data_IF_057500890304
#
_entry.id   IF_057500890304
#
_cell.length_a   1.000
_cell.length_b   1.000
_cell.length_c   1.000
_cell.angle_alpha   90.00
_cell.angle_beta   90.00
_cell.angle_gamma   90.00
#
_symmetry.space_group_name_H-M   'P 1'
#
loop_
_entity.id
_entity.type
_entity.pdbx_description
1 polymer ?
#
# COMPACT_ATOMS: atom_id res chain seq x y z
N UNK A 1 -7.81 -74.23 -8.39
CA UNK A 1 -6.71 -72.36 -8.14
C UNK A 1 -7.30 -71.92 -9.78
N UNK A 2 -8.43 -71.53 -10.00
CA UNK A 2 -8.79 -71.20 -11.70
C UNK A 2 -9.99 -70.72 -11.64
N UNK A 3 -10.77 -69.87 -10.64
CA UNK A 3 -12.21 -68.95 -10.46
C UNK A 3 -11.60 -67.70 -9.88
N UNK A 4 -10.53 -67.09 -9.65
CA UNK A 4 -10.66 -66.16 -8.88
C UNK A 4 -9.78 -65.04 -9.84
N UNK A 5 -9.12 -64.94 -11.10
CA UNK A 5 -8.40 -64.04 -11.97
C UNK A 5 -9.87 -63.47 -12.58
N UNK A 6 -11.08 -63.70 -13.15
CA UNK A 6 -12.24 -63.40 -14.14
C UNK A 6 -12.78 -62.23 -13.27
N UNK A 7 -12.74 -61.88 -12.14
CA UNK A 7 -13.76 -60.61 -11.62
C UNK A 7 -13.06 -59.41 -11.13
N UNK A 8 -11.70 -59.41 -11.27
CA UNK A 8 -10.54 -58.25 -11.28
C UNK A 8 -10.52 -57.34 -12.77
N UNK A 9 -10.45 -58.19 -13.67
CA UNK A 9 -10.15 -57.34 -15.04
C UNK A 9 -11.52 -57.00 -15.48
N UNK A 10 -12.87 -57.16 -14.78
CA UNK A 10 -14.18 -56.66 -15.47
C UNK A 10 -14.42 -54.88 -14.65
N UNK A 11 -13.95 -55.35 -13.00
CA UNK A 11 -14.12 -54.03 -12.36
C UNK A 11 -12.86 -52.41 -13.03
N UNK A 12 -11.95 -52.91 -14.19
CA UNK A 12 -11.09 -52.29 -14.15
C UNK A 12 -11.71 -51.33 -15.63
N UNK A 13 -12.34 -52.33 -16.08
CA UNK A 13 -12.88 -51.73 -17.79
C UNK A 13 -14.45 -50.87 -17.41
N UNK A 14 -14.68 -51.01 -16.29
CA UNK A 14 -15.78 -50.21 -16.20
C UNK A 14 -15.87 -49.04 -15.48
N UNK A 15 -14.52 -48.55 -14.81
CA UNK A 15 -13.98 -47.22 -13.71
C UNK A 15 -12.94 -46.48 -15.61
N UNK A 16 -12.63 -47.11 -16.17
CA UNK A 16 -12.42 -46.38 -17.75
C UNK A 16 -13.39 -45.80 -18.52
N UNK A 17 -14.55 -46.37 -18.42
CA UNK A 17 -15.31 -45.86 -19.75
C UNK A 17 -15.68 -44.58 -19.11
N UNK A 18 -16.46 -44.41 -17.79
CA UNK A 18 -16.91 -42.62 -17.39
C UNK A 18 -15.68 -41.71 -17.25
N UNK A 19 -14.88 -42.01 -17.41
CA UNK A 19 -14.02 -40.77 -17.10
C UNK A 19 -14.20 -40.33 -19.05
N UNK A 20 -14.41 -40.95 -19.88
CA UNK A 20 -14.48 -40.49 -21.33
C UNK A 20 -15.16 -39.82 -21.51
N UNK A 21 -16.28 -39.10 -20.66
CA UNK A 21 -17.44 -38.35 -21.48
C UNK A 21 -18.03 -37.29 -20.66
N UNK A 22 -16.73 -36.00 -20.22
CA UNK A 22 -16.86 -34.75 -20.32
C UNK A 22 -15.81 -33.91 -20.66
N UNK A 23 -16.18 -34.34 -22.07
CA UNK A 23 -15.59 -32.90 -22.80
C UNK A 23 -15.55 -31.54 -22.95
N UNK A 24 -14.41 -31.02 -22.26
CA UNK A 24 -14.50 -29.61 -21.75
C UNK A 24 -14.95 -28.72 -23.00
N UNK A 25 -16.23 -28.30 -23.61
CA UNK A 25 -16.13 -27.09 -24.58
C UNK A 25 -14.92 -26.16 -24.29
N UNK A 26 -13.99 -25.90 -24.63
CA UNK A 26 -12.90 -25.20 -24.89
C UNK A 26 -11.84 -25.43 -24.30
N UNK A 27 -11.12 -25.92 -25.45
CA UNK A 27 -9.71 -26.09 -25.53
C UNK A 27 -9.48 -24.79 -24.52
N UNK A 28 -8.76 -25.53 -22.68
CA UNK A 28 -7.72 -24.20 -22.56
C UNK A 28 -6.37 -23.89 -22.82
N UNK A 29 -6.01 -22.61 -23.69
CA UNK A 29 -4.97 -22.59 -23.88
C UNK A 29 -3.83 -23.28 -23.86
N UNK A 30 -2.81 -24.14 -23.90
CA UNK A 30 -1.79 -24.90 -23.26
C UNK A 30 -0.95 -23.46 -22.63
N UNK A 31 -0.82 -23.50 -21.34
CA UNK A 31 -0.04 -22.74 -21.03
C UNK A 31 1.70 -23.35 -21.30
N UNK A 32 2.16 -22.64 -22.00
CA UNK A 32 4.05 -23.05 -21.99
C UNK A 32 4.83 -22.22 -21.31
N UNK A 33 5.33 -22.77 -20.60
CA UNK A 33 6.38 -22.54 -19.16
C UNK A 33 7.47 -22.70 -19.80
N UNK A 34 8.47 -21.46 -19.63
CA UNK A 34 9.53 -22.18 -20.41
C UNK A 34 10.73 -20.99 -19.21
N UNK A 35 11.42 -22.15 -18.48
CA UNK A 35 12.29 -21.71 -17.86
C UNK A 35 13.79 -20.94 -18.73
N UNK A 36 14.40 -20.16 -18.66
CA UNK A 36 15.81 -19.76 -19.30
C UNK A 36 16.55 -20.19 -18.51
N UNK A 37 17.63 -20.14 -18.66
CA UNK A 37 19.32 -20.48 -18.42
C UNK A 37 19.42 -19.78 -16.63
N UNK A 38 19.60 -18.51 -16.90
CA UNK A 38 19.50 -17.46 -16.01
C UNK A 38 18.28 -17.50 -14.59
N UNK A 39 17.42 -18.56 -15.08
CA UNK A 39 16.17 -18.78 -14.15
C UNK A 39 15.08 -17.86 -14.24
N UNK A 40 15.24 -17.22 -15.16
CA UNK A 40 13.65 -16.32 -15.52
C UNK A 40 12.78 -17.07 -16.10
N UNK A 41 11.40 -17.34 -15.64
CA UNK A 41 10.81 -18.22 -16.04
C UNK A 41 9.33 -17.07 -16.73
N UNK A 42 9.17 -17.91 -17.59
CA UNK A 42 8.33 -16.81 -19.10
C UNK A 42 7.09 -18.22 -19.39
N UNK A 43 5.74 -17.40 -18.70
CA UNK A 43 4.22 -18.05 -18.52
C UNK A 43 3.52 -17.11 -19.73
N UNK A 44 3.27 -18.14 -20.95
CA UNK A 44 2.58 -17.28 -22.04
C UNK A 44 0.91 -17.84 -22.08
N UNK A 45 0.43 -16.60 -22.27
CA UNK A 45 -1.44 -16.96 -22.06
C UNK A 45 -1.81 -17.31 -20.91
N UNK A 46 -0.91 -16.56 -19.89
CA UNK A 46 -1.54 -16.63 -18.32
C UNK A 46 -3.38 -16.00 -18.23
N UNK A 47 -4.14 -16.57 -17.77
CA UNK A 47 -5.55 -16.37 -16.99
C UNK A 47 -5.36 -16.15 -15.78
N UNK A 48 -5.42 -14.77 -14.98
CA UNK A 48 -5.67 -14.82 -14.10
C UNK A 48 -7.16 -14.20 -13.54
N UNK A 49 -7.43 -15.64 -12.68
CA UNK A 49 -9.10 -15.38 -12.70
C UNK A 49 -9.36 -14.31 -11.21
N UNK A 50 -10.51 -14.30 -11.43
CA UNK A 50 -11.37 -13.81 -10.09
C UNK A 50 -10.82 -14.51 -8.34
N UNK A 51 -10.28 -13.41 -7.56
CA UNK A 51 -9.87 -14.24 -6.57
C UNK A 51 -10.82 -14.78 -5.54
N UNK A 52 -10.48 -15.95 -5.19
CA UNK A 52 -11.05 -17.14 -4.77
C UNK A 52 -11.70 -16.78 -3.17
N UNK A 53 -10.29 -16.18 -2.40
CA UNK A 53 -10.33 -15.82 -1.12
C UNK A 53 -10.53 -14.40 -0.73
N UNK A 54 -11.46 -13.53 -1.75
CA UNK A 54 -11.81 -12.42 -1.42
C UNK A 54 -13.41 -12.57 -0.90
N UNK A 55 -13.69 -12.19 -0.38
CA UNK A 55 -15.26 -12.15 0.42
C UNK A 55 -16.35 -11.48 -0.92
N UNK A 56 -17.64 -12.34 -0.90
CA UNK A 56 -18.44 -12.05 -1.85
C UNK A 56 -18.81 -10.24 -2.48
N UNK A 57 -18.85 -9.57 -1.20
CA UNK A 57 -18.75 -8.19 -1.07
C UNK A 57 -17.29 -7.66 -1.83
N UNK A 58 -16.05 -8.08 -1.92
CA UNK A 58 -15.16 -7.60 -1.97
C UNK A 58 -15.07 -7.87 -3.84
N UNK A 59 -15.30 -8.88 -4.31
CA UNK A 59 -15.98 -9.72 -5.31
C UNK A 59 -16.92 -8.87 -6.25
N UNK A 60 -17.64 -8.25 -5.47
CA UNK A 60 -18.75 -7.12 -6.26
C UNK A 60 -17.75 -6.00 -6.33
N UNK A 61 -17.27 -5.39 -5.60
CA UNK A 61 -16.72 -4.02 -5.40
C UNK A 61 -15.74 -4.24 -6.57
N UNK A 62 -14.38 -4.99 -6.77
CA UNK A 62 -13.45 -5.64 -7.66
C UNK A 62 -14.16 -5.94 -9.28
N UNK A 63 -15.30 -5.93 -9.00
CA UNK A 63 -16.19 -5.82 -10.59
C UNK A 63 -16.97 -4.61 -10.97
N UNK A 64 -16.67 -3.54 -10.03
CA UNK A 64 -18.04 -2.65 -10.47
C UNK A 64 -16.66 -1.59 -11.62
N UNK A 65 -17.20 -1.78 -12.74
CA UNK A 65 -16.53 -0.90 -13.60
C UNK A 65 -16.71 0.96 -12.94
N UNK A 66 -15.38 1.26 -13.27
CA UNK A 66 -15.61 2.97 -13.33
C UNK A 66 -15.93 3.13 -14.65
N UNK A 67 -16.89 4.17 -15.07
CA UNK A 67 -16.68 4.93 -16.33
C UNK A 67 -15.98 5.67 -16.80
N UNK A 68 -15.35 5.03 -18.25
CA UNK A 68 -14.51 5.56 -18.81
C UNK A 68 -14.64 6.98 -19.44
N UNK A 69 -15.63 6.64 -19.83
CA UNK A 69 -16.45 8.63 -20.43
C UNK A 69 -17.44 8.91 -19.81
N UNK A 70 -18.13 10.13 -19.89
CA UNK A 70 -19.02 10.80 -19.09
C UNK A 70 -19.30 11.35 -17.78
N UNK A 71 -20.18 11.87 -17.41
CA UNK A 71 -20.51 11.82 -16.30
C UNK A 71 -19.69 11.11 -14.98
N UNK A 72 -18.45 11.43 -14.14
CA UNK A 72 -18.00 10.76 -13.19
C UNK A 72 -16.95 9.97 -14.19
N UNK A 73 -16.74 10.11 -14.86
CA UNK A 73 -15.44 9.80 -15.37
C UNK A 73 -14.27 10.37 -15.40
N UNK A 74 -13.23 9.96 -14.95
CA UNK A 74 -11.73 10.42 -14.46
C UNK A 74 -11.50 11.75 -15.44
N UNK A 75 -11.18 12.74 -14.95
CA UNK A 75 -10.65 13.88 -15.97
C UNK A 75 -9.25 13.14 -16.72
N UNK A 76 -8.94 13.04 -17.69
CA UNK A 76 -7.41 12.73 -18.27
C UNK A 76 -6.40 13.24 -17.29
N UNK A 77 -5.44 12.66 -17.12
CA UNK A 77 -4.04 13.21 -16.83
C UNK A 77 -3.86 13.81 -17.81
N UNK A 78 -2.74 15.03 -17.83
CA UNK A 78 -1.78 15.67 -19.10
C UNK A 78 -1.22 14.58 -19.94
N UNK A 79 -0.76 15.08 -20.82
CA UNK A 79 0.03 14.00 -21.78
C UNK A 79 1.29 14.86 -21.34
N UNK A 80 1.41 16.16 -21.28
CA UNK A 80 2.65 16.64 -20.80
C UNK A 80 3.28 16.42 -19.38
N UNK A 81 3.66 16.18 -18.92
CA UNK A 81 4.21 15.94 -17.61
C UNK A 81 5.30 16.94 -17.14
N UNK A 82 5.92 17.64 -18.39
CA UNK A 82 6.58 18.58 -18.17
C UNK A 82 5.90 19.48 -17.10
N UNK A 83 4.66 20.01 -16.85
CA UNK A 83 3.56 20.81 -16.20
C UNK A 83 3.03 19.83 -15.20
N UNK A 84 4.40 20.10 -13.79
CA UNK A 84 3.75 19.11 -12.84
C UNK A 84 2.88 19.65 -11.56
N UNK A 85 2.30 20.98 -12.13
CA UNK A 85 1.47 21.85 -11.19
C UNK A 85 0.54 21.38 -11.70
N UNK A 86 -0.03 21.80 -13.11
CA UNK A 86 -1.26 20.63 -13.63
C UNK A 86 -1.81 19.67 -13.36
N UNK A 87 -0.58 18.78 -13.71
CA UNK A 87 -0.61 17.17 -13.57
C UNK A 87 -0.97 16.74 -12.06
N UNK A 88 -0.81 17.60 -10.86
CA UNK A 88 -1.32 17.68 -9.09
C UNK A 88 -2.47 17.87 -9.53
N UNK A 89 -2.48 19.36 -9.83
CA UNK A 89 -4.40 19.69 -9.61
C UNK A 89 -5.10 18.35 -10.26
N UNK A 90 -4.66 18.08 -11.73
CA UNK A 90 -5.99 17.22 -11.79
C UNK A 90 -5.97 15.89 -11.44
N UNK A 91 -4.77 15.34 -10.47
CA UNK A 91 -4.85 14.24 -10.00
C UNK A 91 -5.11 14.37 -8.86
N UNK A 92 -5.49 15.65 -7.75
CA UNK A 92 -6.19 15.67 -6.72
C UNK A 92 -7.63 15.84 -7.09
N UNK A 93 -7.97 16.89 -8.53
CA UNK A 93 -9.49 16.34 -8.72
C UNK A 93 -10.38 15.06 -8.87
N UNK A 94 -8.92 14.18 -9.97
CA UNK A 94 -10.23 12.87 -9.74
C UNK A 94 -9.81 12.27 -8.63
N UNK A 95 -9.49 12.93 -7.40
CA UNK A 95 -9.41 11.76 -5.79
C UNK A 95 -10.53 12.27 -4.93
N UNK A 96 -11.24 13.90 -5.39
CA UNK A 96 -12.11 14.67 -4.38
C UNK A 96 -13.33 13.76 -4.62
N UNK A 97 -13.67 13.11 -5.24
CA UNK A 97 -15.25 11.77 -4.94
C UNK A 97 -14.68 10.71 -4.33
N UNK A 98 -13.70 10.23 -4.73
CA UNK A 98 -13.09 9.12 -3.36
C UNK A 98 -13.39 9.77 -1.87
N UNK A 99 -12.76 11.18 -1.68
CA UNK A 99 -12.31 11.90 -0.61
C UNK A 99 -13.81 11.91 0.29
N UNK A 100 -14.64 12.55 -0.54
CA UNK A 100 -16.05 12.45 -0.22
C UNK A 100 -16.51 11.40 -0.02
N UNK A 101 -16.59 10.49 -0.33
CA UNK A 101 -17.31 8.83 -0.34
C UNK A 101 -16.20 8.61 0.75
N UNK A 102 -15.26 9.00 1.20
CA UNK A 102 -14.52 8.31 2.47
C UNK A 102 -15.08 9.41 3.68
N UNK A 103 -15.38 10.30 3.41
CA UNK A 103 -15.77 10.53 4.54
C UNK A 103 -16.99 11.10 5.09
N UNK A 104 -17.95 10.06 3.98
CA UNK A 104 -19.68 9.70 4.49
C UNK A 104 -19.75 8.80 5.72
N UNK A 105 -18.73 7.57 4.92
CA UNK A 105 -18.40 6.26 5.50
C UNK A 105 -17.86 6.50 7.37
N UNK A 106 -16.90 7.59 7.13
CA UNK A 106 -16.04 8.32 8.10
C UNK A 106 -16.09 9.35 8.73
N UNK A 107 -17.38 10.35 9.19
CA UNK A 107 -17.27 11.42 9.79
C UNK A 107 -16.34 11.98 9.99
N UNK A 108 -15.80 12.89 9.89
CA UNK A 108 -14.58 13.86 10.43
C UNK A 108 -14.21 15.16 10.07
N UNK A 109 -13.98 15.72 10.66
CA UNK A 109 -13.93 16.98 10.62
C UNK A 109 -12.07 17.41 10.09
N UNK A 110 -12.21 18.38 9.09
CA UNK A 110 -10.90 18.84 8.18
C UNK A 110 -10.17 19.99 8.43
N UNK A 111 -9.35 20.27 9.04
CA UNK A 111 -8.76 21.99 9.73
C UNK A 111 -7.31 21.70 8.81
N UNK A 112 -7.46 22.75 7.38
CA UNK A 112 -6.08 23.49 6.70
C UNK A 112 -5.50 24.01 7.65
N UNK A 113 -3.81 23.67 7.58
CA UNK A 113 -2.97 24.90 8.87
C UNK A 113 -1.50 24.29 8.19
N UNK A 114 -1.04 25.60 8.91
CA UNK A 114 0.84 25.48 8.37
C UNK A 114 1.61 24.96 9.85
N UNK A 115 2.25 24.10 9.33
CA UNK A 115 3.19 23.68 10.72
C UNK A 115 4.43 23.97 10.57
N UNK A 116 5.51 24.70 10.94
CA UNK A 116 6.98 25.22 10.75
C UNK A 116 6.99 25.41 9.57
N UNK A 117 6.14 26.21 8.53
CA UNK A 117 6.39 26.28 7.27
C UNK A 117 5.78 24.88 6.29
N UNK A 118 5.14 24.20 6.70
CA UNK A 118 4.72 23.03 5.98
C UNK A 118 3.36 22.71 6.28
N UNK A 119 2.55 23.15 4.72
CA UNK A 119 1.04 22.50 4.90
C UNK A 119 0.75 21.53 5.21
N UNK A 120 -0.17 21.77 6.06
CA UNK A 120 -0.55 20.07 6.70
C UNK A 120 -2.52 20.09 7.04
N UNK A 121 -3.05 19.15 6.97
CA UNK A 121 -4.26 19.12 7.20
C UNK A 121 -4.46 18.41 8.81
N UNK A 122 -4.98 18.78 9.41
CA UNK A 122 -5.75 18.25 10.87
C UNK A 122 -7.05 17.94 10.52
N UNK A 123 -6.91 16.05 10.72
CA UNK A 123 -8.11 15.41 10.59
C UNK A 123 -8.89 14.82 12.08
N UNK A 124 -9.95 15.15 12.37
CA UNK A 124 -10.31 15.10 14.10
C UNK A 124 -11.13 14.07 13.95
N UNK A 125 -11.68 13.22 14.27
CA UNK A 125 -12.62 12.43 14.60
C UNK A 125 -14.03 12.84 14.87
N UNK A 126 -15.66 13.10 14.32
CA UNK A 126 -17.02 13.67 14.62
C UNK A 126 -16.49 13.56 15.55
N UNK A 127 -17.06 14.41 16.75
CA UNK A 127 -17.56 14.35 18.22
C UNK A 127 -16.63 14.20 18.54
N UNK A 128 -15.30 14.91 18.74
CA UNK A 128 -14.02 14.56 19.07
C UNK A 128 -12.86 13.58 19.07
N UNK A 129 -12.35 13.68 19.71
CA UNK A 129 -10.90 12.62 20.36
C UNK A 129 -11.48 12.09 21.57
N UNK A 130 -11.53 11.21 22.13
CA UNK A 130 -12.04 10.31 23.18
C UNK A 130 -10.95 10.57 23.86
N UNK A 131 -11.56 10.92 25.36
CA UNK A 131 -10.42 11.42 27.09
C UNK A 131 -8.82 10.28 26.58
N UNK A 132 -9.30 8.95 26.68
CA UNK A 132 -8.54 7.94 26.57
C UNK A 132 -7.17 8.20 25.16
N UNK A 133 -7.33 8.84 24.50
CA UNK A 133 -7.09 9.07 23.13
C UNK A 133 -6.31 10.42 23.51
N UNK A 134 -6.15 11.76 24.24
CA UNK A 134 -6.16 13.01 24.04
C UNK A 134 -4.71 13.49 23.81
N UNK A 135 -4.10 12.61 24.74
CA UNK A 135 -2.55 12.48 25.10
C UNK A 135 -2.02 11.69 23.20
N UNK A 136 -2.34 11.35 22.06
CA UNK A 136 -2.09 10.66 21.29
C UNK A 136 -2.62 11.03 19.71
N UNK A 137 -1.28 10.68 19.25
CA UNK A 137 -1.63 11.94 17.47
C UNK A 137 -1.18 10.50 16.57
N UNK A 138 -1.11 10.57 15.35
CA UNK A 138 -0.77 10.33 14.55
C UNK A 138 -0.43 11.09 13.31
N UNK A 139 0.94 10.73 12.69
CA UNK A 139 1.58 12.04 11.43
C UNK A 139 1.17 10.65 10.58
N UNK A 140 0.81 11.48 9.20
CA UNK A 140 0.21 10.53 8.00
C UNK A 140 1.66 11.55 6.87
N UNK A 141 2.16 10.40 6.56
CA UNK A 141 3.33 10.42 5.15
C UNK A 141 2.47 10.22 4.00
N UNK A 142 0.97 11.07 3.15
CA UNK A 142 0.82 10.90 1.67
C UNK A 142 1.44 9.65 0.73
N UNK A 143 0.87 9.04 0.27
CA UNK A 143 1.81 8.31 -0.86
C UNK A 143 1.31 9.25 -2.42
N UNK A 144 1.87 8.91 -3.43
CA UNK A 144 1.71 9.42 -4.92
C UNK A 144 2.79 9.42 -5.61
N UNK A 145 4.15 8.72 -5.38
CA UNK A 145 5.03 8.44 -5.97
C UNK A 145 6.20 9.27 -5.73
N UNK A 146 6.12 10.28 -4.66
CA UNK A 146 6.97 11.47 -4.75
C UNK A 146 6.85 12.37 -5.14
N UNK A 147 5.71 12.23 -6.30
CA UNK A 147 5.36 13.41 -7.28
C UNK A 147 3.93 14.11 -7.47
N UNK A 148 2.94 13.47 -7.15
CA UNK A 148 1.33 13.79 -6.68
C UNK A 148 0.27 13.33 -5.80
N UNK A 149 -0.44 14.34 -5.63
CA UNK A 149 -1.91 13.50 -4.91
C UNK A 149 -1.43 13.46 -3.50
N UNK A 150 -0.46 14.29 -2.34
CA UNK A 150 -0.18 14.31 -1.07
C UNK A 150 -1.21 14.90 -0.22
N UNK A 151 -2.40 15.33 -0.88
CA UNK A 151 -3.52 16.00 -0.51
C UNK A 151 -4.79 15.43 -0.44
N UNK A 152 -5.04 14.83 -1.31
CA UNK A 152 -6.06 13.44 -1.89
C UNK A 152 -5.64 11.97 -0.90
N UNK A 153 -4.49 11.73 -1.68
CA UNK A 153 -4.00 10.31 -0.81
C UNK A 153 -3.95 10.48 0.93
N UNK A 154 -3.35 11.47 0.98
CA UNK A 154 -3.31 11.87 2.52
C UNK A 154 -4.27 11.98 2.79
N UNK A 155 -5.72 12.59 2.80
CA UNK A 155 -6.72 12.31 3.24
C UNK A 155 -7.79 10.89 3.22
N UNK A 156 -7.40 10.00 1.92
CA UNK A 156 -7.91 8.87 2.25
C UNK A 156 -6.90 7.75 3.04
N UNK A 157 -5.93 7.92 3.73
CA UNK A 157 -5.62 7.47 4.70
C UNK A 157 -5.91 8.34 5.97
N UNK A 158 -5.83 9.42 6.10
CA UNK A 158 -6.06 10.16 7.64
C UNK A 158 -7.25 10.08 8.07
N UNK A 159 -8.45 9.65 7.17
CA UNK A 159 -9.79 9.83 7.58
C UNK A 159 -10.20 8.50 8.12
N UNK A 160 -10.07 7.27 7.56
CA UNK A 160 -10.21 6.31 8.42
C UNK A 160 -9.63 5.64 9.32
N UNK A 161 -8.51 6.51 9.63
CA UNK A 161 -7.55 5.84 10.93
C UNK A 161 -7.55 7.10 11.96
N UNK A 162 -8.29 8.35 11.68
CA UNK A 162 -8.77 9.04 12.43
C UNK A 162 -10.06 8.78 12.78
N UNK A 163 -10.55 8.42 12.27
CA UNK A 163 -12.17 7.75 12.88
C UNK A 163 -11.63 6.59 13.39
N UNK A 164 -11.30 5.36 13.05
CA UNK A 164 -11.98 4.13 13.44
C UNK A 164 -10.42 4.18 15.23
N UNK A 165 -9.28 4.49 14.97
CA UNK A 165 -8.39 4.30 15.89
C UNK A 165 -9.33 6.23 17.50
N UNK A 166 -9.61 6.78 16.56
CA UNK A 166 -10.45 7.75 17.46
C UNK A 166 -8.97 8.61 18.05
N UNK A 167 -8.18 9.35 17.09
CA UNK A 167 -7.25 10.16 17.27
C UNK A 167 -6.89 11.47 16.37
N UNK A 168 -6.49 12.10 16.54
CA UNK A 168 -6.34 12.94 15.89
C UNK A 168 -4.72 12.90 14.55
N UNK A 169 -5.50 12.97 13.51
CA UNK A 169 -4.25 12.31 12.52
C UNK A 169 -3.50 14.00 11.74
N UNK A 170 -2.54 14.40 11.39
CA UNK A 170 -1.78 15.38 11.02
C UNK A 170 -1.25 14.66 9.30
N UNK A 171 -1.97 15.25 8.59
CA UNK A 171 -1.30 14.69 6.90
C UNK A 171 -0.69 15.92 6.51
N UNK A 172 0.73 15.58 6.14
CA UNK A 172 1.23 16.77 5.49
C UNK A 172 1.74 16.64 3.95
N UNK A 173 1.48 18.20 3.76
CA UNK A 173 1.65 17.92 2.48
C UNK A 173 3.35 18.28 2.07
N UNK A 174 4.32 17.54 1.91
CA UNK A 174 5.41 17.42 1.83
C UNK A 174 5.98 18.27 0.35
N UNK A 175 7.49 18.35 0.30
CA UNK A 175 7.91 18.57 -1.11
C UNK A 175 8.21 16.88 -1.91
N UNK A 176 7.66 17.46 -3.31
CA UNK A 176 7.66 16.72 -3.99
C UNK A 176 8.79 16.51 -5.32
N UNK A 177 9.40 16.15 -5.94
CA UNK A 177 9.89 15.24 -7.34
C UNK A 177 8.78 15.97 -8.63
N UNK A 178 9.83 16.51 -9.58
CA UNK A 178 11.26 16.32 -9.31
C UNK A 178 11.86 17.73 -9.03
N UNK A 179 11.21 18.91 -8.75
CA UNK A 179 11.92 19.76 -8.06
C UNK A 179 12.30 19.86 -7.01
N UNK A 180 12.33 18.98 -6.09
CA UNK A 180 12.66 18.58 -5.00
C UNK A 180 13.22 17.10 -4.80
N UNK A 181 14.47 16.63 -4.41
CA UNK A 181 14.88 15.33 -4.20
C UNK A 181 14.92 15.00 -2.87
N UNK A 182 14.92 13.21 -2.69
CA UNK A 182 15.89 13.25 -1.64
C UNK A 182 16.81 13.92 -0.38
N UNK A 183 16.46 14.21 0.57
CA UNK A 183 15.25 13.69 1.75
C UNK A 183 14.52 15.12 1.91
N UNK A 184 13.98 15.65 1.13
CA UNK A 184 13.11 16.97 1.29
C UNK A 184 12.16 16.69 1.86
N UNK A 185 11.32 15.47 1.39
CA UNK A 185 10.08 15.00 1.97
C UNK A 185 10.35 14.77 3.45
N UNK A 186 11.30 13.79 3.57
CA UNK A 186 11.59 13.19 4.93
C UNK A 186 11.70 14.57 6.03
N UNK A 187 12.88 15.61 5.43
CA UNK A 187 12.78 16.66 6.21
C UNK A 187 11.71 17.32 6.37
N UNK A 188 10.66 17.98 5.66
CA UNK A 188 9.35 18.14 5.77
C UNK A 188 8.55 17.27 6.64
N UNK A 189 8.68 15.89 7.19
CA UNK A 189 7.84 15.64 8.13
C UNK A 189 8.77 15.45 9.60
N UNK A 190 10.27 15.53 9.86
CA UNK A 190 10.87 16.15 10.82
C UNK A 190 10.82 17.20 11.30
N UNK A 191 10.45 18.35 10.67
CA UNK A 191 9.66 19.76 11.16
C UNK A 191 8.71 19.06 11.70
N UNK A 192 7.69 18.74 10.85
CA UNK A 192 6.18 18.43 11.57
C UNK A 192 6.84 17.68 12.97
N UNK A 193 7.33 16.57 12.65
CA UNK A 193 7.38 15.67 14.04
C UNK A 193 8.11 16.66 15.30
N UNK A 194 9.18 16.88 14.97
CA UNK A 194 9.67 17.78 16.03
C UNK A 194 8.72 19.06 16.77
N UNK A 195 8.10 19.59 16.09
CA UNK A 195 6.79 20.56 16.54
C UNK A 195 5.75 19.74 17.76
N UNK A 196 5.64 18.63 17.17
CA UNK A 196 4.65 17.65 17.91
C UNK A 196 4.99 17.44 19.14
N UNK A 197 6.52 16.92 19.19
CA UNK A 197 7.29 16.49 20.64
C UNK A 197 7.07 17.49 21.38
N UNK A 198 6.82 19.04 20.88
CA UNK A 198 6.48 20.25 22.17
C UNK A 198 5.46 20.08 23.06
N UNK A 199 4.70 19.19 22.23
CA UNK A 199 2.84 19.01 23.16
C UNK A 199 3.26 16.62 23.43
N UNK A 200 3.37 16.14 22.91
CA UNK A 200 3.06 14.76 22.31
C UNK A 200 4.25 14.20 23.12
N UNK A 201 4.29 13.41 23.84
CA UNK A 201 5.61 12.45 24.12
C UNK A 201 5.98 11.60 22.93
N UNK A 202 7.02 10.78 22.52
CA UNK A 202 7.02 10.24 21.18
C UNK A 202 6.17 8.61 21.10
N UNK A 203 6.42 8.15 22.43
CA UNK A 203 5.87 7.01 22.52
C UNK A 203 4.24 7.16 22.25
N UNK A 204 3.59 8.46 22.22
CA UNK A 204 2.31 8.63 22.38
C UNK A 204 1.75 9.14 20.82
N UNK A 205 3.12 9.13 19.94
CA UNK A 205 2.97 9.55 18.65
C UNK A 205 2.77 8.44 17.98
N UNK A 206 2.64 8.48 16.51
CA UNK A 206 2.40 7.25 15.82
C UNK A 206 3.00 7.88 14.33
N UNK A 207 3.22 6.83 13.21
CA UNK A 207 3.33 7.16 12.15
C UNK A 207 2.27 6.55 10.69
N UNK A 208 2.10 6.78 9.58
CA UNK A 208 1.16 5.54 9.09
C UNK A 208 1.88 6.48 7.49
N UNK A 209 1.40 5.62 6.68
CA UNK A 209 1.89 6.40 5.31
C UNK A 209 1.47 5.16 4.22
N UNK A 210 0.99 5.47 3.07
CA UNK A 210 0.42 4.63 1.95
C UNK A 210 1.87 4.60 0.88
N UNK A 211 2.53 3.46 0.23
CA UNK A 211 3.23 3.60 -1.10
C UNK A 211 4.22 4.93 -1.08
N UNK A 212 4.42 5.80 -1.44
CA UNK A 212 5.63 6.34 -1.00
C UNK A 212 5.72 6.77 0.05
N UNK A 213 4.09 7.34 0.78
CA UNK A 213 4.03 7.76 1.99
C UNK A 213 4.96 6.30 2.96
N UNK A 214 4.51 5.62 2.32
CA UNK A 214 5.15 4.31 3.66
C UNK A 214 6.85 4.31 3.74
N UNK A 215 6.94 4.70 2.63
CA UNK A 215 8.64 4.64 2.37
C UNK A 215 8.85 6.03 2.61
N UNK A 216 8.19 6.92 3.35
CA UNK A 216 8.61 8.14 3.43
C UNK A 216 8.55 8.53 5.21
N UNK A 217 7.57 7.74 5.95
CA UNK A 217 7.66 7.17 7.22
C UNK A 217 8.96 6.64 7.97
N UNK A 218 8.86 5.58 6.87
CA UNK A 218 9.90 4.33 6.79
C UNK A 218 11.63 5.52 7.25
N UNK A 219 12.03 5.83 6.09
CA UNK A 219 13.13 6.62 5.93
C UNK A 219 12.93 8.30 6.86
N UNK A 220 11.69 8.83 7.56
CA UNK A 220 12.20 9.60 8.28
C UNK A 220 12.54 9.04 9.89
N UNK A 221 11.73 7.78 9.90
CA UNK A 221 12.13 7.05 11.28
C UNK A 221 13.38 6.59 11.28
N UNK A 222 14.14 6.43 9.77
CA UNK A 222 15.32 5.64 10.12
C UNK A 222 16.38 6.87 10.12
N UNK A 223 16.28 8.34 10.09
CA UNK A 223 17.18 9.38 9.82
C UNK A 223 16.90 9.31 11.75
N UNK A 224 15.74 9.48 12.17
CA UNK A 224 15.48 9.51 13.72
C UNK A 224 16.49 8.48 14.29
N UNK A 225 16.56 7.11 13.73
CA UNK A 225 17.38 6.31 14.79
C UNK A 225 19.19 6.52 14.38
N UNK A 226 19.10 6.89 12.89
CA UNK A 226 20.68 7.60 12.66
C UNK A 226 21.00 8.56 13.72
N UNK A 227 20.21 9.83 13.58
CA UNK A 227 20.76 10.80 14.84
C UNK A 227 20.39 10.83 16.39
N UNK A 228 19.82 9.60 16.58
CA UNK A 228 19.49 8.93 18.30
C UNK A 228 18.42 10.30 18.69
N UNK A 229 18.08 10.51 17.80
CA UNK A 229 16.40 11.29 18.32
C UNK A 229 15.28 10.49 18.60
N UNK A 230 14.33 10.71 19.44
CA UNK A 230 13.21 10.10 19.87
C UNK A 230 12.75 9.23 18.56
N UNK A 231 12.03 8.11 18.94
CA UNK A 231 11.03 7.54 17.19
C UNK A 231 10.14 7.28 17.62
N UNK A 232 8.90 7.31 16.83
CA UNK A 232 7.82 7.33 17.01
C UNK A 232 7.38 5.75 18.11
N UNK A 233 6.20 5.84 18.70
CA UNK A 233 5.64 4.82 19.62
C UNK A 233 5.24 3.30 18.11
N UNK A 234 5.34 3.78 16.33
CA UNK A 234 4.47 2.49 16.52
C UNK A 234 4.33 3.28 14.53
N UNK A 235 4.44 2.37 13.86
CA UNK A 235 4.13 2.47 12.78
C UNK A 235 3.38 1.80 11.86
N UNK A 236 2.62 2.25 11.00
CA UNK A 236 1.70 1.60 9.84
C UNK A 236 2.24 2.22 8.01
N UNK A 237 2.53 0.76 7.76
CA UNK A 237 3.35 0.82 6.71
C UNK A 237 2.59 0.07 5.75
N UNK A 238 1.74 0.94 4.89
CA UNK A 238 0.67 0.37 4.03
C UNK A 238 1.01 0.51 1.90
N UNK A 239 1.01 -0.73 1.81
CA UNK A 239 1.54 -0.69 0.06
C UNK A 239 2.91 -0.54 -0.45
N UNK A 240 3.97 -0.40 0.90
CA UNK A 240 4.82 -0.02 1.26
C UNK A 240 5.71 -1.31 1.40
N UNK A 241 7.27 -1.44 1.61
CA UNK A 241 8.14 -1.57 2.47
C UNK A 241 8.77 -0.69 3.06
N UNK A 242 9.88 -0.99 3.84
CA UNK A 242 10.80 -0.21 4.89
C UNK A 242 11.75 0.17 3.79
N UNK A 243 11.60 -0.01 2.72
CA UNK A 243 13.02 0.49 1.86
C UNK A 243 12.31 1.18 -0.07
N UNK A 244 12.62 0.56 -1.19
CA UNK A 244 12.09 0.56 -1.95
C UNK A 244 10.94 0.16 -2.29
N UNK A 245 9.87 0.79 -2.44
CA UNK A 245 8.00 0.36 -2.62
C UNK A 245 8.35 -0.87 -4.00
N UNK A 246 8.89 -1.12 -4.99
CA UNK A 246 9.50 -1.67 -6.08
C UNK A 246 10.50 -2.47 -5.71
N UNK A 247 9.98 -3.70 -5.03
CA UNK A 247 11.19 -4.43 -5.24
C UNK A 247 10.22 -6.19 -5.15
N UNK A 248 11.31 -7.26 -5.70
CA UNK A 248 11.22 -8.76 -5.38
C UNK A 248 10.10 -8.82 -7.13
N UNK A 249 9.18 -10.13 -6.48
CA UNK A 249 8.45 -10.54 -7.81
C UNK A 249 7.14 -9.82 -8.15
N UNK A 250 7.31 -9.49 -6.65
CA UNK A 250 5.24 -8.86 -7.01
C UNK A 250 5.17 -7.62 -8.07
N UNK A 251 6.43 -7.18 -7.98
CA UNK A 251 6.64 -6.09 -9.16
C UNK A 251 6.24 -6.46 -10.39
N UNK A 252 6.33 -7.20 -10.78
CA UNK A 252 5.88 -8.08 -12.02
C UNK A 252 4.34 -8.57 -12.08
N UNK A 253 3.82 -8.78 -10.80
CA UNK A 253 2.29 -9.43 -10.54
C UNK A 253 1.65 -7.98 -11.15
N UNK A 254 1.67 -7.14 -9.93
CA UNK A 254 0.88 -6.27 -10.21
C UNK A 254 0.53 -5.72 -11.09
N UNK A 255 1.03 -5.62 -12.35
CA UNK A 255 0.65 -4.98 -13.31
C UNK A 255 -0.81 -5.93 -13.99
N UNK A 256 -1.11 -7.45 -13.09
CA UNK A 256 -2.33 -7.95 -13.29
C UNK A 256 -3.44 -7.69 -12.40
N UNK A 257 -3.20 -6.37 -12.02
CA UNK A 257 -4.13 -5.92 -10.96
C UNK A 257 -5.54 -4.99 -12.18
N UNK A 258 -6.84 -5.68 -12.51
CA UNK A 258 -7.92 -5.03 -13.12
C UNK A 258 -7.90 -3.52 -13.01
N UNK A 259 -8.03 -2.79 -12.25
CA UNK A 259 -7.25 -1.50 -12.34
C UNK A 259 -6.38 -0.60 -13.18
N UNK A 260 -5.56 -1.67 -13.05
CA UNK A 260 -4.10 -0.72 -14.01
C UNK A 260 -4.77 -0.88 -15.63
N UNK A 261 -5.77 -1.80 -15.91
CA UNK A 261 -5.99 -1.89 -17.45
C UNK A 261 -6.55 -0.77 -18.34
N UNK A 262 -7.22 0.14 -17.17
CA UNK A 262 -7.71 1.01 -17.42
C UNK A 262 -6.53 2.67 -17.84
N UNK A 263 -5.60 2.14 -17.27
CA UNK A 263 -4.53 3.47 -17.05
C UNK A 263 -3.79 3.13 -18.20
N UNK A 264 -3.34 2.50 -19.01
CA UNK A 264 -3.19 2.29 -20.55
C UNK A 264 -1.32 2.34 -20.12
N UNK A 265 -1.20 1.72 -19.25
CA UNK A 265 0.21 1.18 -18.81
C UNK A 265 0.76 0.14 -19.92
N UNK A 266 1.30 0.35 -20.65
CA UNK A 266 2.41 -0.53 -21.39
C UNK A 266 3.25 -1.35 -20.44
N UNK A 267 3.25 -2.48 -20.98
CA UNK A 267 3.74 -3.92 -20.83
C UNK A 267 5.87 -2.77 -20.36
N UNK A 268 6.73 -3.06 -19.53
CA UNK A 268 7.74 -2.98 -19.43
C UNK A 268 8.20 -1.89 -18.43
N UNK A 269 7.43 -0.93 -17.73
CA UNK A 269 7.84 -0.31 -17.06
C UNK A 269 7.49 -1.18 -15.29
N UNK A 270 8.65 -0.56 -14.80
CA UNK A 270 9.17 -1.43 -13.35
C UNK A 270 7.84 -0.43 -12.59
N UNK A 271 7.49 -1.46 -11.59
CA UNK A 271 6.08 -0.42 -10.52
C UNK A 271 5.89 1.31 -11.34
N UNK A 272 4.68 0.93 -11.49
CA UNK A 272 4.12 2.55 -11.97
C UNK A 272 4.83 3.59 -12.68
N UNK A 273 4.65 3.29 -14.17
CA UNK A 273 5.49 3.50 -15.02
C UNK A 273 5.59 5.39 -15.02
N UNK A 274 6.94 5.23 -14.13
CA UNK A 274 7.08 7.15 -13.85
C UNK A 274 7.35 7.33 -15.07
N UNK A 275 6.96 8.54 -15.39
CA UNK A 275 7.49 9.28 -16.96
C UNK A 275 9.16 9.30 -16.80
N UNK A 276 9.45 9.41 -17.78
CA UNK A 276 10.77 9.60 -18.52
C UNK A 276 10.93 10.94 -17.54
N UNK A 277 12.53 10.90 -16.80
CA UNK A 277 12.71 12.20 -16.00
C UNK A 277 13.28 12.06 -15.11
N UNK A 278 13.96 13.24 -14.71
CA UNK A 278 14.45 12.96 -13.08
C UNK A 278 13.26 12.71 -11.94
N UNK A 279 13.21 11.62 -11.25
CA UNK A 279 12.49 11.55 -10.42
C UNK A 279 13.26 11.77 -8.95
N UNK A 280 12.29 11.65 -7.87
CA UNK A 280 12.79 11.91 -6.38
C UNK A 280 14.26 11.21 -5.77
N UNK A 281 14.32 10.26 -6.60
CA UNK A 281 15.89 9.51 -5.68
C UNK A 281 16.83 9.44 -7.17
N UNK A 282 16.42 10.54 -8.24
CA UNK A 282 17.98 10.66 -9.18
C UNK A 282 19.44 10.81 -8.47
N UNK A 283 20.43 10.38 -8.67
CA UNK A 283 21.20 10.21 -8.21
C UNK A 283 21.88 9.68 -6.88
N UNK A 284 20.74 9.03 -6.25
CA UNK A 284 20.79 8.65 -4.48
C UNK A 284 21.00 7.39 -4.59
N UNK A 285 21.96 6.94 -3.74
CA UNK A 285 22.20 5.24 -3.27
C UNK A 285 21.22 4.88 -2.47
N UNK A 286 20.35 3.89 -3.14
CA UNK A 286 19.55 3.26 -1.87
C UNK A 286 19.98 2.42 -1.17
N UNK A 287 21.06 1.92 -1.28
CA UNK A 287 21.71 0.81 -0.29
C UNK A 287 21.90 1.75 1.15
N UNK A 288 21.85 2.87 1.38
CA UNK A 288 21.78 3.75 2.60
C UNK A 288 20.75 3.20 3.57
N UNK A 289 21.39 3.21 4.25
CA UNK A 289 19.61 2.95 5.71
C UNK A 289 18.93 3.82 5.69
N UNK A 290 18.77 5.22 5.45
CA UNK A 290 17.88 6.05 5.68
C UNK A 290 16.82 6.08 4.46
N UNK A 291 17.41 5.20 3.80
CA UNK A 291 16.58 5.50 2.17
C UNK A 291 16.05 3.88 2.58
N UNK A 292 16.63 2.51 2.82
CA UNK A 292 16.53 1.71 2.54
C UNK A 292 16.48 1.11 4.12
N UNK A 293 16.10 0.70 5.43
CA UNK A 293 16.31 0.76 6.81
C UNK A 293 17.03 -1.06 7.05
N UNK A 294 16.27 -1.41 5.71
CA UNK A 294 16.78 -3.36 5.85
C UNK A 294 18.04 -3.29 5.34
N UNK A 295 18.92 -3.04 5.13
CA UNK A 295 20.90 -3.02 4.76
C UNK A 295 21.16 -2.87 6.14
N UNK A 296 20.56 -2.84 6.95
CA UNK A 296 21.41 -2.21 8.37
C UNK A 296 20.80 -3.08 9.68
N UNK A 297 20.91 -4.19 9.81
CA UNK A 297 20.04 -4.61 10.70
C UNK A 297 20.54 -4.65 12.55
N UNK A 298 21.41 -3.81 12.71
CA UNK A 298 21.83 -2.91 14.00
C UNK A 298 21.10 -1.91 14.56
N UNK A 299 20.93 -1.02 13.17
CA UNK A 299 19.86 -0.21 13.19
C UNK A 299 18.46 -0.27 13.14
N UNK A 300 18.06 -1.32 12.31
CA UNK A 300 16.86 -1.58 12.21
C UNK A 300 16.61 -2.44 13.51
N UNK A 301 17.20 -3.09 14.14
CA UNK A 301 16.62 -3.62 15.31
C UNK A 301 16.56 -2.20 16.36
N UNK A 302 16.17 -1.45 15.77
CA UNK A 302 16.00 0.55 16.82
C UNK A 302 14.62 0.61 16.43
N UNK A 303 13.87 0.31 15.28
CA UNK A 303 12.52 0.09 14.57
C UNK A 303 11.32 0.15 15.84
N UNK A 304 10.30 1.16 16.00
CA UNK A 304 9.64 0.57 16.45
C UNK A 304 8.45 -0.25 16.28
N UNK A 305 7.44 -0.80 17.09
CA UNK A 305 6.68 -2.17 16.06
C UNK A 305 5.81 -1.10 14.86
N UNK A 306 5.66 -2.28 13.96
CA UNK A 306 5.42 -2.00 12.54
C UNK A 306 4.73 -2.41 12.05
N UNK A 307 3.23 -2.23 11.69
CA UNK A 307 2.40 -3.36 11.30
C UNK A 307 2.48 -2.65 9.49
N UNK A 308 2.49 -3.49 8.64
CA UNK A 308 2.09 -3.81 7.32
C UNK A 308 0.90 -4.08 6.86
N UNK A 309 0.27 -3.62 5.63
CA UNK A 309 -1.01 -3.54 5.09
C UNK A 309 -0.83 -3.42 3.78
N UNK A 310 -1.05 -4.89 2.87
CA UNK A 310 -0.07 -4.90 0.84
C UNK A 310 -1.81 -6.16 0.91
N UNK A 311 -1.14 -6.31 -0.70
CA UNK A 311 -2.55 -7.44 -0.85
C UNK A 311 -1.79 -8.08 -2.28
N UNK A 312 -2.36 -9.30 -2.52
CA UNK A 312 -1.59 -10.24 -3.58
C UNK A 312 -1.00 -10.06 -4.84
N UNK A 313 -1.75 -9.10 -5.48
CA UNK A 313 -1.77 -7.98 -6.60
C UNK A 313 -1.22 -6.24 -6.07
N UNK A 314 -0.77 -5.75 -5.26
CA UNK A 314 -0.01 -4.85 -5.01
C UNK A 314 1.74 -5.45 -5.53
N UNK A 315 2.28 -4.30 -5.94
CA UNK A 315 3.35 -4.46 -6.65
C UNK A 315 4.16 -4.26 -5.29
N UNK A 316 4.12 -3.86 -4.77
CA UNK A 316 4.62 -3.59 -3.50
C UNK A 316 4.94 -5.01 -2.60
N UNK A 317 4.46 -5.88 -2.59
CA UNK A 317 4.07 -7.19 -1.82
C UNK A 317 5.16 -7.54 -1.26
N UNK A 318 5.70 -8.01 -2.06
CA UNK A 318 7.50 -8.21 -2.00
C UNK A 318 8.28 -7.93 -0.76
N UNK A 319 7.79 -5.91 -0.83
CA UNK A 319 8.82 -4.86 -0.17
C UNK A 319 8.37 -5.33 1.08
N UNK A 320 6.96 -5.32 1.27
CA UNK A 320 6.48 -5.69 2.79
C UNK A 320 6.41 -6.71 3.62
N UNK A 321 6.28 -7.84 2.83
CA UNK A 321 6.88 -9.41 3.12
C UNK A 321 8.17 -9.26 3.71
N UNK A 322 9.46 -8.81 2.75
CA UNK A 322 10.37 -8.91 3.07
C UNK A 322 10.54 -7.82 4.51
N UNK A 323 10.84 -7.14 4.53
CA UNK A 323 10.62 -5.82 5.46
C UNK A 323 9.99 -6.51 6.94
N UNK A 324 8.94 -6.98 7.03
CA UNK A 324 8.52 -7.85 8.21
C UNK A 324 9.16 -8.84 8.79
N UNK A 325 9.76 -9.59 7.54
CA UNK A 325 10.50 -11.06 8.10
C UNK A 325 12.18 -10.38 8.43
N UNK A 326 12.58 -9.02 7.98
CA UNK A 326 13.47 -8.47 8.49
C UNK A 326 13.67 -7.51 9.81
N UNK A 327 11.92 -7.09 10.34
CA UNK A 327 11.66 -6.56 11.26
C UNK A 327 12.04 -7.79 12.66
N UNK A 328 10.86 -8.58 12.53
CA UNK A 328 11.25 -10.02 13.56
C UNK A 328 12.58 -10.82 13.14
N UNK A 329 13.07 -10.79 12.39
CA UNK A 329 14.65 -11.23 12.37
C UNK A 329 15.49 -10.57 13.90
N UNK A 330 15.44 -9.41 13.91
CA UNK A 330 15.94 -8.69 15.02
C UNK A 330 15.45 -7.80 16.12
N UNK A 331 14.04 -8.83 16.43
CA UNK A 331 13.22 -8.67 17.30
C UNK A 331 12.47 -7.66 18.16
N UNK A 332 12.04 -7.19 16.31
CA UNK A 332 10.77 -5.73 16.86
C UNK A 332 9.28 -6.30 16.54
N UNK A 333 8.89 -6.37 17.11
CA UNK A 333 7.54 -6.80 16.84
C UNK A 333 6.60 -6.00 15.85
N UNK A 334 6.29 -6.77 15.00
CA UNK A 334 5.62 -6.33 13.63
C UNK A 334 4.59 -7.45 13.20
N UNK A 335 3.56 -7.07 12.41
CA UNK A 335 2.24 -7.45 12.04
C UNK A 335 2.51 -7.44 10.54
N UNK A 336 1.75 -8.32 9.58
CA UNK A 336 1.72 -8.86 8.29
C UNK A 336 0.28 -8.67 7.66
N UNK A 337 -0.40 -8.11 7.32
CA UNK A 337 -1.93 -8.43 7.12
C UNK A 337 -1.47 -8.23 5.13
N UNK A 338 -2.46 -9.31 4.51
CA UNK A 338 -2.39 -9.91 3.08
C UNK A 338 -3.30 -9.65 2.46
N UNK A 339 -4.21 -9.10 2.06
CA UNK A 339 -5.70 -9.31 1.17
C UNK A 339 -5.63 -9.85 -0.29
N UNK A 340 -6.38 -11.43 -0.54
CA UNK A 340 -6.45 -11.85 -1.60
C UNK A 340 -6.95 -10.70 -2.95
N UNK A 341 -6.36 -10.61 -3.96
CA UNK A 341 -6.38 -9.99 -5.57
C UNK A 341 -6.65 -8.99 -5.64
N UNK A 342 -6.54 -8.24 -4.22
CA UNK A 342 -6.89 -6.83 -3.97
C UNK A 342 -5.21 -6.28 -4.69
N UNK A 343 -5.28 -5.16 -4.89
CA UNK A 343 -4.33 -3.73 -5.42
C UNK A 343 -3.62 -3.19 -4.60
N UNK A 344 -3.06 -2.23 -5.18
CA UNK A 344 -1.89 -1.71 -5.00
C UNK A 344 -3.04 -0.23 -4.19
N UNK A 345 -2.36 0.30 -2.86
CA UNK A 345 -3.26 1.21 -2.44
C UNK A 345 -5.30 0.64 -1.97
N UNK A 346 -5.71 -0.38 -2.20
CA UNK A 346 -6.80 -0.96 -2.16
C UNK A 346 -7.71 0.22 -0.51
N UNK A 347 -6.46 -0.52 0.50
CA UNK A 347 -6.87 0.23 1.53
C UNK A 347 -7.49 1.78 1.20
N UNK A 348 -7.70 2.59 0.43
CA UNK A 348 -7.79 4.01 0.02
C UNK A 348 -9.42 3.70 -0.42
N UNK A 349 -9.91 2.78 -0.37
CA UNK A 349 -11.16 2.56 -0.83
C UNK A 349 -12.26 1.72 -0.07
N UNK A 350 -13.22 2.21 0.94
CA UNK A 350 -13.80 2.29 2.16
C UNK A 350 -15.06 0.96 1.39
N UNK A 351 -15.03 0.55 0.27
CA UNK A 351 -16.35 -0.11 -0.30
C UNK A 351 -15.70 -1.66 0.01
N UNK A 352 -14.11 -2.11 0.02
CA UNK A 352 -14.09 -3.03 -0.04
C UNK A 352 -14.19 -3.64 1.61
N UNK A 353 -14.96 -4.94 1.99
CA UNK A 353 -15.14 -5.16 3.37
C UNK A 353 -13.47 -5.75 3.83
N UNK A 354 -12.83 -6.09 3.44
CA UNK A 354 -11.52 -5.96 3.88
C UNK A 354 -10.60 -4.90 3.93
N UNK A 355 -11.17 -3.72 3.75
CA UNK A 355 -10.39 -2.42 3.76
C UNK A 355 -10.82 -2.22 4.85
N UNK A 356 -12.35 -2.25 5.50
CA UNK A 356 -12.62 -2.34 6.64
C UNK A 356 -12.56 -3.41 8.17
N UNK A 357 -12.07 -4.22 7.56
CA UNK A 357 -11.49 -5.18 8.45
C UNK A 357 -9.97 -4.89 8.63
N UNK A 358 -9.02 -4.17 7.53
CA UNK A 358 -7.74 -3.70 7.71
C UNK A 358 -7.73 -2.27 8.58
N UNK A 359 -8.67 -1.64 8.36
CA UNK A 359 -8.76 -0.39 9.31
C UNK A 359 -9.03 -0.72 10.98
N UNK A 360 -9.67 -1.53 11.17
CA UNK A 360 -9.92 -2.05 12.47
C UNK A 360 -8.36 -3.12 13.11
N UNK A 361 -8.38 -3.80 12.57
CA UNK A 361 -6.85 -4.38 12.41
C UNK A 361 -5.87 -3.52 12.95
N UNK A 362 -5.50 -2.50 11.88
CA UNK A 362 -4.59 -1.64 12.17
C UNK A 362 -4.83 -0.64 13.06
N UNK A 363 -5.60 0.04 13.33
CA UNK A 363 -6.35 0.62 14.46
C UNK A 363 -6.09 -0.33 15.79
N UNK A 364 -6.34 -1.37 15.99
CA UNK A 364 -6.24 -2.30 17.09
C UNK A 364 -4.70 -2.59 17.07
N UNK A 365 -3.88 -2.86 16.34
CA UNK A 365 -2.28 -2.87 16.61
C UNK A 365 -1.90 -1.32 16.98
N UNK A 366 -2.31 -0.46 16.43
CA UNK A 366 -1.85 1.00 17.01
C UNK A 366 -2.36 1.66 18.31
N UNK A 367 -3.24 0.99 19.32
CA UNK A 367 -3.82 0.98 20.50
C UNK A 367 -3.07 0.78 20.99
N UNK A 368 -2.24 -1.31 20.64
CA UNK A 368 -1.46 -1.68 21.56
C UNK A 368 -0.33 -0.97 21.80
N UNK A 369 0.05 -0.18 20.93
CA UNK A 369 1.83 -0.01 20.69
C UNK A 369 1.50 1.72 21.47
N UNK A 370 0.58 2.35 21.05
CA UNK A 370 0.95 3.94 21.27
C UNK A 370 0.66 4.47 22.75
N UNK A 371 1.46 4.47 23.40
CA UNK A 371 1.53 5.20 24.36
C UNK A 371 -0.01 5.53 25.08
N UNK A 372 0.08 5.71 26.44
CA UNK A 372 -1.28 6.12 26.83
C UNK A 372 -1.06 7.69 28.04
#
# INVERSE_FOLDING_TARGET
MKRLCLHVVLALAIGAALIAAVSPKGAVPERSITIRPDGTVVVNNATVPLPELLSEGGKKVLMRTRPTEGPGAPVPLPSDISDMAELRRVYNENLKPNVNHMREVFPVDIEETTIEGISAAIITPKGGVPERNRNRIMLNGPGGGFRTGVRGNGLLISIPVAATLGVKVVSILYRQGPEYRFPAASEDLLKVWKYMLKTYKPQNMGMVGCSAGGSLISQTTAILIRDGQPTPGVLGVYCAGLGSTAAGDSQFFGALSVTNASAGRTQGGGAGGAPAGPGYFTGIDRNQFIVSPTVDEKLLAKFPPTIFCTSTRDFAMSGAAYSHRKLLKVGVDSDLLIYDGLYHGSMTNPDFPESQEGYKLTAAFFDKHLGK
#
